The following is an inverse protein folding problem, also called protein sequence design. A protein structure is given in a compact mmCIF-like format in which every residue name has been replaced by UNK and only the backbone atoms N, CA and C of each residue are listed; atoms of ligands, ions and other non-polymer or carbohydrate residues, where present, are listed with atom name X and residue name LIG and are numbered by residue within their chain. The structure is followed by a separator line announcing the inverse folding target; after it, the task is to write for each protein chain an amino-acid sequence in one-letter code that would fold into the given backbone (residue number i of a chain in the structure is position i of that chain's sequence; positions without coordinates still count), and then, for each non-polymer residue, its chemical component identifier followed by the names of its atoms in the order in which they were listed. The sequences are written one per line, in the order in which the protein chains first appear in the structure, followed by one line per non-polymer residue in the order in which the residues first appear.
data_IF_096348938632
#
_entry.id   IF_096348938632
#
_cell.length_a   1.000
_cell.length_b   1.000
_cell.length_c   1.000
_cell.angle_alpha   90.00
_cell.angle_beta   90.00
_cell.angle_gamma   90.00
#
_symmetry.space_group_name_H-M   'P 1'
#
loop_
_entity.id
_entity.type
_entity.pdbx_description
1 polymer ?
#
# COMPACT_ATOMS: atom_id res chain seq x y z
N UNK A 1 -11.63 -18.54 -3.87
CA UNK A 1 -10.68 -16.88 -3.84
C UNK A 1 -10.71 -16.71 -2.32
N UNK A 2 -10.86 -16.33 -1.84
CA UNK A 2 -11.13 -16.11 -0.53
C UNK A 2 -9.66 -16.51 0.07
N UNK A 3 -8.73 -17.45 -0.11
CA UNK A 3 -7.44 -18.21 0.65
C UNK A 3 -6.66 -17.52 -0.09
N UNK A 4 -6.67 -17.02 -1.26
CA UNK A 4 -5.47 -16.43 -2.11
C UNK A 4 -5.93 -14.58 -1.62
N UNK A 5 -6.52 -14.12 -1.13
CA UNK A 5 -6.59 -12.99 -0.78
C UNK A 5 -6.37 -13.02 0.84
N UNK A 6 -6.66 -14.05 1.72
CA UNK A 6 -5.94 -13.98 2.91
C UNK A 6 -4.42 -14.36 2.60
N UNK A 7 -3.67 -15.48 1.77
CA UNK A 7 -2.15 -15.06 1.87
C UNK A 7 -1.82 -13.61 0.95
N UNK A 8 -2.82 -13.45 0.23
CA UNK A 8 -1.74 -11.75 0.04
C UNK A 8 -2.11 -10.83 1.42
N UNK A 9 -2.83 -10.94 2.12
CA UNK A 9 -2.80 -10.49 3.22
C UNK A 9 -1.49 -10.45 4.25
N UNK A 10 -1.47 -11.90 4.05
CA UNK A 10 -0.78 -11.84 4.84
C UNK A 10 0.87 -11.47 4.57
N UNK A 11 0.94 -11.70 3.38
CA UNK A 11 2.61 -11.35 2.71
C UNK A 11 2.49 -9.85 2.98
N UNK A 12 1.92 -9.20 2.50
CA UNK A 12 1.78 -7.39 3.04
C UNK A 12 1.54 -7.55 4.23
N UNK A 13 1.12 -8.18 5.31
CA UNK A 13 1.25 -8.08 6.65
C UNK A 13 2.49 -8.06 6.94
N UNK A 14 3.62 -9.14 6.32
CA UNK A 14 5.03 -9.57 6.56
C UNK A 14 5.69 -8.64 6.10
N UNK A 15 5.20 -8.20 4.91
CA UNK A 15 6.15 -6.30 4.83
C UNK A 15 5.84 -5.48 5.59
N UNK A 16 4.86 -5.11 6.14
CA UNK A 16 4.44 -4.47 6.89
C UNK A 16 5.48 -4.44 8.12
N UNK A 17 5.53 -5.87 8.46
CA UNK A 17 6.41 -5.86 9.85
C UNK A 17 8.08 -5.32 9.42
N UNK A 18 8.61 -5.67 8.39
CA UNK A 18 9.58 -4.99 7.84
C UNK A 18 9.91 -3.68 8.08
N UNK A 19 8.80 -2.94 7.35
CA UNK A 19 8.62 -1.91 7.01
C UNK A 19 8.74 -0.98 8.64
N UNK A 20 7.73 -1.59 9.43
CA UNK A 20 7.81 -0.94 11.05
C UNK A 20 9.07 -1.49 11.75
N UNK A 21 10.12 -2.53 11.79
CA UNK A 21 11.29 -2.58 11.87
C UNK A 21 12.09 -1.80 11.95
N UNK A 22 12.27 -1.78 10.28
CA UNK A 22 13.76 -0.68 9.25
C UNK A 22 12.83 1.13 10.18
N UNK A 23 11.55 1.52 10.31
CA UNK A 23 11.27 2.39 10.84
C UNK A 23 11.23 2.46 12.45
N UNK A 24 11.20 1.97 13.04
CA UNK A 24 11.81 1.76 14.22
C UNK A 24 13.12 1.63 15.09
N UNK A 25 14.05 1.21 14.17
CA UNK A 25 15.43 0.67 14.70
C UNK A 25 16.52 1.02 13.17
N UNK A 26 15.75 1.05 12.09
CA UNK A 26 17.00 1.40 11.29
C UNK A 26 18.15 2.33 10.96
N UNK A 27 17.81 3.62 11.45
CA UNK A 27 18.77 4.57 11.84
C UNK A 27 19.65 4.18 13.15
N UNK A 28 19.35 3.04 14.13
CA UNK A 28 20.46 2.91 15.06
C UNK A 28 21.06 1.83 14.12
N UNK A 29 20.95 1.18 13.68
CA UNK A 29 21.49 -0.70 13.12
C UNK A 29 22.28 0.50 11.84
N UNK A 30 22.46 1.93 11.51
CA UNK A 30 23.19 2.18 10.64
C UNK A 30 22.68 1.84 9.11
N UNK A 31 21.01 1.47 8.93
CA UNK A 31 20.29 0.95 7.31
C UNK A 31 19.56 2.59 6.98
N UNK A 32 19.16 3.79 7.73
CA UNK A 32 18.42 4.86 7.35
C UNK A 32 19.50 5.74 7.75
N UNK A 33 20.02 6.94 7.10
CA UNK A 33 20.30 8.43 7.75
C UNK A 33 19.78 8.99 8.23
N UNK A 34 18.58 8.75 8.40
CA UNK A 34 17.79 10.18 9.72
C UNK A 34 16.72 8.98 9.73
N UNK A 35 16.39 9.60 11.80
CA UNK A 35 15.54 8.20 12.23
C UNK A 35 14.19 8.63 11.71
N UNK A 36 12.98 7.64 11.23
CA UNK A 36 11.74 7.93 10.92
C UNK A 36 11.01 9.01 11.88
N UNK A 37 11.62 9.02 13.51
CA UNK A 37 10.45 9.38 13.91
C UNK A 37 11.05 11.18 13.82
N UNK A 38 12.26 11.41 13.75
CA UNK A 38 12.22 13.03 13.06
C UNK A 38 12.01 13.14 11.71
N UNK A 39 11.56 11.92 10.47
CA UNK A 39 11.11 12.59 9.35
C UNK A 39 9.67 12.70 9.68
N UNK A 40 8.53 12.27 10.65
CA UNK A 40 7.61 12.22 11.16
C UNK A 40 6.95 13.34 11.56
N UNK A 41 8.12 13.55 12.80
CA UNK A 41 7.99 15.22 13.37
C UNK A 41 8.62 16.26 12.68
N UNK A 42 9.30 15.92 11.49
CA UNK A 42 9.83 17.20 10.70
C UNK A 42 8.38 17.24 10.19
N UNK A 43 7.38 17.11 9.46
CA UNK A 43 6.02 17.38 8.57
C UNK A 43 6.35 17.18 7.68
N UNK A 44 5.84 18.31 6.97
CA UNK A 44 5.89 18.43 5.54
C UNK A 44 6.18 17.21 4.29
N UNK A 45 7.16 16.85 3.57
CA UNK A 45 7.78 15.71 2.89
C UNK A 45 7.30 14.35 3.66
N UNK A 46 7.48 14.33 5.14
CA UNK A 46 7.33 13.17 6.02
C UNK A 46 5.92 13.28 6.23
N UNK A 47 4.68 13.57 5.76
CA UNK A 47 3.67 13.76 5.89
C UNK A 47 3.09 12.50 4.81
N UNK A 48 4.07 12.38 3.43
CA UNK A 48 3.56 11.38 2.30
C UNK A 48 4.24 10.08 3.09
N UNK A 49 5.34 9.64 3.94
CA UNK A 49 5.94 8.79 4.39
C UNK A 49 4.98 8.26 5.23
N UNK A 50 4.05 8.91 6.59
CA UNK A 50 2.78 8.59 7.17
C UNK A 50 1.88 8.16 6.59
N UNK A 51 1.20 9.05 5.58
CA UNK A 51 0.21 8.54 4.87
C UNK A 51 0.37 7.28 3.90
N UNK A 52 1.54 6.98 3.01
CA UNK A 52 1.93 5.54 2.34
C UNK A 52 2.06 4.84 3.80
N UNK A 53 2.62 5.06 4.73
CA UNK A 53 2.65 4.05 5.45
C UNK A 53 0.89 3.67 6.16
N UNK A 54 0.50 4.59 6.62
CA UNK A 54 -1.44 4.33 7.17
C UNK A 54 -2.16 3.34 5.81
N UNK A 55 -1.61 4.18 4.70
CA UNK A 55 -2.61 3.45 3.77
C UNK A 55 -2.26 2.11 3.45
N UNK A 56 -0.71 1.64 3.81
CA UNK A 56 -0.08 0.75 3.68
C UNK A 56 -0.68 -0.51 4.66
N UNK A 57 -1.09 -0.29 5.72
CA UNK A 57 -1.75 -0.54 6.94
C UNK A 57 -3.11 -1.03 6.79
N UNK A 58 -4.01 0.13 6.67
CA UNK A 58 -5.28 -0.07 6.00
C UNK A 58 -5.61 -0.47 4.67
N UNK A 59 -5.38 -0.52 3.95
CA UNK A 59 -5.83 -0.50 2.88
C UNK A 59 -4.91 -2.27 2.25
N UNK A 60 -3.15 -2.01 2.19
CA UNK A 60 -2.86 -2.72 1.58
C UNK A 60 -2.93 -4.57 2.59
N UNK A 61 -3.13 -3.97 4.01
CA UNK A 61 -3.11 -5.23 4.82
C UNK A 61 -4.57 -6.20 5.38
N UNK A 62 -5.06 -4.75 5.60
CA UNK A 62 -6.32 -4.81 6.54
C UNK A 62 -7.77 -5.34 5.28
N UNK A 63 -7.70 -4.39 5.12
CA UNK A 63 -8.74 -4.44 3.69
C UNK A 63 -8.74 -5.75 2.61
N UNK A 64 -7.16 -6.10 2.76
CA UNK A 64 -7.42 -7.20 1.77
C UNK A 64 -7.70 -8.46 3.11
N UNK A 65 -7.65 -8.34 4.34
CA UNK A 65 -8.26 -9.70 4.86
C UNK A 65 -9.20 -9.78 5.28
N UNK A 66 -10.03 -8.62 5.04
CA UNK A 66 -11.44 -8.03 5.33
C UNK A 66 -12.16 -8.59 3.89
N UNK A 67 -11.24 -8.35 2.82
CA UNK A 67 -11.62 -8.81 1.12
C UNK A 67 -11.82 -10.19 1.31
N UNK A 68 -10.74 -11.00 1.85
CA UNK A 68 -11.03 -12.85 2.41
C UNK A 68 -12.45 -12.54 2.50
N UNK A 69 -12.54 -12.55 3.80
CA UNK A 69 -14.03 -12.40 4.65
C UNK A 69 -15.53 -12.30 3.33
N UNK A 70 -14.68 -11.76 2.60
CA UNK A 70 -16.26 -11.25 1.76
C UNK A 70 -16.40 -12.60 0.77
N UNK A 71 -15.06 -12.86 0.58
CA UNK A 71 -15.05 -13.84 -1.04
C UNK A 71 -15.38 -15.17 0.10
N UNK A 72 -15.17 -15.26 1.41
CA UNK A 72 -15.58 -16.72 2.15
C UNK A 72 -17.00 -16.44 2.22
N UNK A 73 -17.66 -15.47 3.15
CA UNK A 73 -18.79 -15.76 2.32
C UNK A 73 -19.93 -15.96 1.54
N UNK A 74 -19.58 -15.70 0.43
CA UNK A 74 -20.26 -15.83 -0.96
C UNK A 74 -19.85 -17.26 -1.31
N UNK A 75 -18.33 -17.72 -1.14
CA UNK A 75 -18.27 -18.95 -1.86
C UNK A 75 -18.86 -20.01 -1.21
N UNK A 76 -18.34 -20.15 0.60
CA UNK A 76 -18.77 -21.01 1.78
C UNK A 76 -19.86 -20.99 2.25
N UNK A 77 -20.52 -19.62 2.23
CA UNK A 77 -21.46 -19.56 3.20
C UNK A 77 -22.84 -19.88 2.07
N UNK A 78 -23.11 -18.66 1.53
CA UNK A 78 -23.97 -19.09 0.27
C UNK A 78 -23.90 -19.82 -0.84
N UNK A 79 -22.67 -20.85 -1.19
CA UNK A 79 -22.41 -21.99 -1.82
C UNK A 79 -22.32 -21.59 -3.26
N UNK A 80 -22.28 -20.26 -3.80
CA UNK A 80 -22.27 -19.56 -4.96
C UNK A 80 -20.67 -20.02 -5.38
N UNK A 81 -20.24 -20.58 -6.15
CA UNK A 81 -18.62 -20.29 -6.45
C UNK A 81 -18.36 -19.71 -7.28
N UNK A 82 -17.18 -18.68 -7.32
CA UNK A 82 -16.91 -17.58 -8.55
C UNK A 82 -16.59 -18.69 -9.94
N UNK A 83 -17.49 -18.07 -10.68
CA UNK A 83 -17.38 -18.99 -11.88
C UNK A 83 -17.24 -18.08 -13.44
N UNK A 84 -16.52 -18.45 -14.17
CA UNK A 84 -16.97 -17.68 -15.72
C UNK A 84 -16.39 -16.14 -15.45
N UNK A 85 -16.66 -14.98 -15.93
CA UNK A 85 -16.71 -13.67 -16.04
C UNK A 85 -16.10 -13.61 -14.13
N UNK A 86 -17.59 -13.92 -13.55
CA UNK A 86 -16.96 -13.60 -11.69
C UNK A 86 -15.80 -13.77 -11.34
N UNK A 87 -15.05 -15.54 -12.00
CA UNK A 87 -13.68 -15.77 -11.43
C UNK A 87 -12.43 -14.94 -12.16
N UNK A 88 -12.82 -14.19 -13.59
CA UNK A 88 -11.71 -13.54 -13.76
C UNK A 88 -11.51 -12.14 -13.51
N UNK A 89 -12.78 -11.32 -12.93
CA UNK A 89 -13.21 -10.37 -12.49
C UNK A 89 -12.35 -10.14 -11.26
N UNK A 90 -12.36 -11.29 -10.15
CA UNK A 90 -12.01 -11.97 -9.12
C UNK A 90 -10.27 -11.62 -8.55
N UNK A 91 -10.12 -12.43 -10.33
CA UNK A 91 -8.26 -12.55 -10.38
C UNK A 91 -8.07 -11.00 -10.46
N UNK A 92 -8.63 -9.91 -11.17
CA UNK A 92 -8.20 -8.65 -11.58
C UNK A 92 -8.39 -8.05 -10.10
N UNK A 93 -9.32 -8.36 -9.58
CA UNK A 93 -9.51 -7.71 -8.25
C UNK A 93 -8.23 -8.12 -7.21
N UNK A 94 -7.97 -9.22 -7.28
CA UNK A 94 -6.73 -9.70 -6.29
C UNK A 94 -5.33 -9.20 -7.00
N UNK A 95 -4.66 -9.30 -8.09
CA UNK A 95 -3.74 -8.62 -8.53
C UNK A 95 -3.63 -7.37 -8.79
N UNK A 96 -4.38 -6.77 -9.06
CA UNK A 96 -4.97 -5.34 -9.79
C UNK A 96 -4.82 -4.40 -8.33
N UNK A 97 -5.86 -4.84 -7.14
CA UNK A 97 -5.62 -4.06 -6.11
C UNK A 97 -4.35 -4.39 -5.29
N UNK A 98 -3.83 -5.07 -4.92
CA UNK A 98 -2.71 -5.74 -4.15
C UNK A 98 -1.31 -4.84 -4.67
N UNK A 99 -0.90 -5.02 -6.01
CA UNK A 99 -0.03 -4.73 -6.95
C UNK A 99 -0.37 -2.30 -6.83
N UNK A 100 -1.07 -1.88 -6.68
CA UNK A 100 -1.58 -0.94 -7.29
C UNK A 100 -1.75 0.08 -5.70
N UNK A 101 -2.19 -1.03 -4.56
CA UNK A 101 -1.93 0.08 -3.05
C UNK A 101 -0.73 -0.51 -2.34
N UNK A 102 -0.16 -1.49 -2.89
CA UNK A 102 1.16 -1.45 -2.42
C UNK A 102 2.06 -0.67 -3.28
N UNK A 103 1.55 -0.41 -4.36
CA UNK A 103 2.82 -0.15 -5.53
C UNK A 103 3.03 1.91 -5.15
N UNK A 104 1.74 2.36 -4.68
CA UNK A 104 1.41 3.57 -4.78
C UNK A 104 1.91 4.31 -3.25
N UNK A 105 1.54 2.98 -2.02
CA UNK A 105 1.56 3.03 -0.67
C UNK A 105 3.52 3.06 -0.22
N UNK A 106 3.83 2.08 -1.00
CA UNK A 106 5.32 2.32 -0.81
C UNK A 106 6.05 3.10 -1.74
N UNK A 107 5.65 3.73 -2.73
CA UNK A 107 6.54 4.89 -3.36
C UNK A 107 6.33 6.13 -2.39
N UNK A 108 4.96 6.39 -1.66
CA UNK A 108 4.75 7.39 -1.13
C UNK A 108 5.83 7.24 0.03
N UNK A 109 5.49 6.15 1.27
CA UNK A 109 6.37 6.42 1.70
C UNK A 109 8.18 6.46 1.39
N UNK A 110 8.58 6.03 0.30
CA UNK A 110 10.16 6.17 0.04
C UNK A 110 9.88 7.74 -0.81
N UNK A 111 9.16 8.35 -1.31
CA UNK A 111 9.30 9.55 -1.46
C UNK A 111 9.21 10.55 -0.05
N UNK A 112 8.10 10.24 0.37
CA UNK A 112 8.11 11.05 2.01
C UNK A 112 9.38 10.95 2.56
N UNK A 113 9.99 9.79 2.80
CA UNK A 113 11.32 9.50 3.40
C UNK A 113 12.28 10.35 3.46
N UNK A 114 12.93 10.22 1.92
CA UNK A 114 13.76 10.88 0.93
C UNK A 114 13.43 12.14 1.11
N UNK A 115 12.42 12.64 0.95
CA UNK A 115 11.82 14.12 0.81
C UNK A 115 12.28 15.23 2.42
N UNK A 116 12.02 14.30 3.17
CA UNK A 116 12.52 14.44 4.80
C UNK A 116 14.02 14.38 5.10
N UNK A 117 14.46 13.20 4.79
CA UNK A 117 15.77 13.62 4.57
C UNK A 117 16.88 14.56 3.73
N UNK A 118 15.98 15.07 2.79
CA UNK A 118 16.62 16.21 2.26
C UNK A 118 16.55 17.47 2.57
N UNK A 119 15.59 17.53 3.47
CA UNK A 119 15.25 19.31 4.24
C UNK A 119 15.87 18.90 5.49
N UNK A 120 16.26 17.23 6.50
CA UNK A 120 16.76 17.33 7.23
C UNK A 120 18.01 18.11 7.69
N UNK A 121 18.00 18.36 9.14
CA UNK A 121 19.74 19.00 9.20
C UNK A 121 20.62 17.81 9.15
N UNK A 122 21.79 18.45 8.88
CA UNK A 122 22.96 18.00 8.56
C UNK A 122 23.58 17.33 10.08
N UNK A 123 23.28 17.54 10.72
CA UNK A 123 23.71 17.39 12.23
C UNK A 123 23.19 16.23 12.60
N UNK A 124 21.44 15.97 11.98
CA UNK A 124 20.70 14.69 12.36
C UNK A 124 20.95 13.70 10.54
N UNK A 125 21.76 13.62 10.13
CA UNK A 125 22.08 13.25 9.08
C UNK A 125 21.70 13.14 7.68
N UNK A 126 20.93 14.30 7.81
CA UNK A 126 20.09 14.92 6.53
C UNK A 126 20.78 15.54 5.81
N UNK A 127 20.47 16.41 4.56
CA UNK A 127 20.96 17.71 3.43
C UNK A 127 20.89 18.82 3.91
N UNK A 128 20.28 19.41 4.85
CA UNK A 128 19.80 21.01 5.11
C UNK A 128 19.31 21.75 3.80
N UNK A 129 18.68 20.59 3.04
CA UNK A 129 17.79 21.60 2.12
C UNK A 129 16.72 21.93 2.23
N UNK A 130 16.13 22.72 1.10
CA UNK A 130 14.14 23.39 1.21
C UNK A 130 13.38 22.26 1.07
N UNK A 131 12.61 23.23 1.07
CA UNK A 131 11.35 22.31 0.45
C UNK A 131 11.12 21.91 -1.22
N UNK A 132 11.86 22.55 -2.09
CA UNK A 132 12.24 22.47 -3.59
C UNK A 132 12.95 21.72 -3.48
N UNK A 133 14.17 21.72 -2.85
CA UNK A 133 15.00 20.37 -2.94
C UNK A 133 14.24 18.88 -2.55
N UNK A 134 13.63 18.93 -1.65
CA UNK A 134 12.59 17.45 -0.87
C UNK A 134 11.54 17.14 -2.59
N UNK A 135 11.28 18.55 -2.71
CA UNK A 135 10.02 18.10 -3.84
C UNK A 135 11.24 17.25 -5.28
N UNK A 136 12.19 18.20 -5.73
CA UNK A 136 12.58 17.79 -7.18
C UNK A 136 13.55 16.99 -6.76
N UNK A 137 14.03 15.99 -5.83
CA UNK A 137 14.84 15.33 -5.86
C UNK A 137 13.95 13.70 -5.24
N UNK A 138 13.22 13.94 -4.37
CA UNK A 138 12.68 12.82 -4.07
C UNK A 138 11.10 12.70 -4.36
N UNK A 139 10.37 13.89 -4.56
CA UNK A 139 8.85 13.76 -4.40
C UNK A 139 8.10 14.07 -6.24
N UNK A 140 8.47 14.81 -6.72
CA UNK A 140 8.46 15.01 -8.20
C UNK A 140 8.23 13.84 -8.67
N UNK A 141 9.56 12.99 -8.85
CA UNK A 141 10.09 11.48 -9.41
C UNK A 141 9.23 10.39 -9.08
N UNK A 142 8.20 10.95 -7.84
CA UNK A 142 7.25 9.68 -7.40
C UNK A 142 5.78 9.70 -7.89
N UNK A 143 5.20 11.24 -8.02
CA UNK A 143 3.87 11.63 -8.28
C UNK A 143 3.28 10.57 -9.87
N UNK A 144 3.74 10.57 -10.95
CA UNK A 144 2.97 10.29 -11.83
C UNK A 144 3.34 8.81 -11.51
N UNK A 145 4.15 7.96 -11.00
CA UNK A 145 3.95 6.60 -10.76
C UNK A 145 2.91 6.31 -9.21
N UNK A 146 2.75 6.89 -8.44
CA UNK A 146 2.02 6.91 -7.75
C UNK A 146 0.74 7.21 -8.35
N UNK A 147 0.35 7.80 -8.99
CA UNK A 147 -0.90 8.19 -9.56
C UNK A 147 -1.58 6.94 -10.79
N UNK A 148 -0.55 6.24 -11.21
CA UNK A 148 -0.55 5.00 -12.02
C UNK A 148 -1.25 3.95 -11.05
N UNK A 149 -0.20 3.84 -10.05
CA UNK A 149 -0.62 2.88 -9.22
C UNK A 149 -2.15 2.66 -8.19
N UNK A 150 -2.54 4.06 -8.43
CA UNK A 150 -3.66 4.40 -7.57
C UNK A 150 -4.81 3.48 -8.83
N UNK A 151 -4.57 4.59 -9.94
CA UNK A 151 -5.51 3.96 -10.98
C UNK A 151 -5.99 2.57 -10.91
N UNK A 152 -4.75 1.48 -11.23
CA UNK A 152 -4.67 0.11 -10.76
C UNK A 152 -5.09 -0.39 -10.26
N UNK A 153 -5.17 0.55 -8.54
CA UNK A 153 -5.76 -0.21 -7.91
C UNK A 153 -7.21 0.05 -7.76
N UNK A 154 -7.47 1.40 -8.67
CA UNK A 154 -9.36 1.45 -8.39
C UNK A 154 -10.14 0.79 -9.48
N UNK A 155 -9.14 0.00 -10.84
CA UNK A 155 -9.44 -1.10 -11.17
C UNK A 155 -10.08 -2.23 -10.61
N UNK A 156 -8.55 -2.55 -10.01
CA UNK A 156 -8.87 -3.65 -9.31
C UNK A 156 -9.86 -3.75 -8.40
N UNK A 157 -10.53 -2.60 -7.29
CA UNK A 157 -11.52 -2.60 -6.78
C UNK A 157 -13.30 -2.73 -7.48
N UNK A 158 -13.12 -2.28 -8.60
CA UNK A 158 -14.26 -2.41 -9.30
C UNK A 158 -14.18 -3.39 -9.78
N UNK A 159 -13.34 -3.92 -10.34
CA UNK A 159 -13.69 -5.68 -11.17
C UNK A 159 -14.13 -6.25 -9.52
N UNK A 160 -13.34 -6.55 -8.52
CA UNK A 160 -13.96 -6.88 -7.35
C UNK A 160 -15.34 -6.77 -7.13
N UNK A 161 -15.94 -5.31 -7.25
CA UNK A 161 -17.19 -4.98 -6.69
C UNK A 161 -18.78 -5.59 -7.93
N UNK A 162 -17.82 -5.82 -9.16
CA UNK A 162 -19.02 -6.50 -10.31
C UNK A 162 -18.96 -7.62 -10.01
N UNK A 163 -17.34 -8.60 -9.82
CA UNK A 163 -17.17 -9.68 -9.55
C UNK A 163 -18.22 -10.47 -8.56
N UNK A 164 -18.54 -9.63 -7.17
CA UNK A 164 -19.44 -9.84 -6.21
C UNK A 164 -21.10 -10.04 -6.59
N UNK A 165 -21.33 -9.02 -7.90
CA UNK A 165 -22.42 -9.07 -7.77
C UNK A 165 -22.60 -9.61 -8.76
N UNK A 166 -22.06 -10.19 -10.12
CA UNK A 166 -22.58 -11.55 -10.47
C UNK A 166 -22.65 -12.54 -9.72
N UNK A 167 -21.62 -12.77 -8.91
CA UNK A 167 -21.85 -14.07 -8.29
C UNK A 167 -22.80 -14.34 -7.41
N UNK A 168 -23.52 -12.78 -6.72
CA UNK A 168 -24.59 -13.30 -6.28
C UNK A 168 -25.58 -13.23 -6.83
N UNK A 169 -25.89 -12.83 -7.95
CA UNK A 169 -26.72 -13.40 -8.62
C UNK A 169 -27.19 -14.63 -9.31
N UNK A 170 -25.70 -15.33 -9.39
CA UNK A 170 -25.59 -16.60 -10.32
C UNK A 170 -26.72 -17.42 -9.45
N UNK A 171 -27.44 -18.54 -10.54
CA UNK A 171 -27.94 -19.30 -9.73
C UNK A 171 -27.10 -20.61 -9.04
N UNK A 172 -27.31 -21.01 -7.63
CA UNK A 172 -26.51 -22.06 -7.57
C UNK A 172 -26.97 -23.53 -8.02
#
# INVERSE_FOLDING_TARGET
MAGLFLYAAMIQGAIAVIITFLGALGNQIGLLPVAVAHVIAGGSAGSWFVMGYVTYLTVGVVAMAVTSLFYFFIESVQGKPYKGAARGLSWIHLVFANIGVAGAALLAMWGGYWGAVAMAPTSQGGLGGTAETAHVLALAPVEYPIVGFLIVAIIGFFAGGLGYLIAMRSKS
#
